data_IF_214837424330
#
_entry.id   IF_214837424330
#
_cell.length_a   1.000
_cell.length_b   1.000
_cell.length_c   1.000
_cell.angle_alpha   90.00
_cell.angle_beta   90.00
_cell.angle_gamma   90.00
#
_symmetry.space_group_name_H-M   'P 1'
#
loop_
_entity.id
_entity.type
_entity.pdbx_description
1 polymer ?
#
# COMPACT_ATOMS: atom_id res chain seq x y z
N UNK A 1 4.78 11.19 -10.19
CA UNK A 1 4.40 10.41 -11.11
C UNK A 1 3.16 11.04 -11.94
N UNK A 2 2.10 11.24 -10.95
CA UNK A 2 0.61 11.38 -10.97
C UNK A 2 0.84 13.24 -11.16
N UNK A 3 1.39 14.35 -10.52
CA UNK A 3 1.71 15.39 -10.38
C UNK A 3 2.01 15.78 -12.05
N UNK A 4 3.18 15.26 -12.61
CA UNK A 4 3.17 15.52 -13.83
C UNK A 4 2.51 15.58 -15.08
N UNK A 5 1.35 14.33 -14.66
CA UNK A 5 0.02 13.99 -15.69
C UNK A 5 -0.84 15.28 -15.89
N UNK A 6 -1.01 15.85 -14.16
CA UNK A 6 -1.88 16.93 -14.32
C UNK A 6 -1.00 18.38 -14.69
N UNK A 7 0.40 18.33 -14.35
CA UNK A 7 0.53 19.64 -15.28
C UNK A 7 0.90 19.44 -16.56
N UNK A 8 1.01 18.51 -17.33
CA UNK A 8 0.67 18.28 -18.54
C UNK A 8 -0.36 18.74 -19.34
N UNK A 9 -1.78 18.78 -18.56
CA UNK A 9 -3.18 19.41 -18.63
C UNK A 9 -3.23 21.08 -18.50
N UNK A 10 -2.15 21.05 -17.37
CA UNK A 10 -2.08 23.17 -17.46
C UNK A 10 -1.67 23.40 -18.77
N UNK A 11 -0.95 22.53 -19.01
CA UNK A 11 0.31 23.12 -20.52
C UNK A 11 -0.82 23.07 -21.49
N UNK A 12 -2.52 22.45 -21.78
CA UNK A 12 -2.93 22.59 -22.75
C UNK A 12 -4.54 23.93 -22.51
N UNK A 13 -4.16 24.77 -21.15
CA UNK A 13 -4.94 25.68 -20.59
C UNK A 13 -4.53 26.66 -21.47
N UNK A 14 -3.02 26.94 -21.82
CA UNK A 14 -2.43 28.22 -22.18
C UNK A 14 -2.59 27.84 -23.76
N UNK A 15 -2.87 26.85 -24.44
CA UNK A 15 -2.89 26.90 -25.98
C UNK A 15 -3.91 28.09 -26.64
N UNK A 16 -3.59 28.93 -27.51
CA UNK A 16 -4.23 30.33 -27.92
C UNK A 16 -5.30 29.29 -29.23
N UNK A 17 -6.62 29.40 -28.46
CA UNK A 17 -7.70 28.82 -29.43
C UNK A 17 -7.58 29.10 -31.17
N UNK A 18 -6.88 28.53 -32.18
CA UNK A 18 -6.73 28.62 -33.57
C UNK A 18 -7.65 28.05 -34.20
N UNK A 19 -8.73 28.08 -34.34
CA UNK A 19 -9.60 27.15 -35.75
C UNK A 19 -8.79 26.38 -36.64
N UNK A 20 -8.02 25.34 -36.74
CA UNK A 20 -7.61 24.56 -37.97
C UNK A 20 -9.01 24.51 -38.64
N UNK A 21 -8.09 24.58 -40.24
CA UNK A 21 -8.70 24.63 -41.29
C UNK A 21 -9.73 23.28 -41.76
N UNK A 22 -9.63 22.44 -40.99
CA UNK A 22 -9.79 20.86 -41.63
C UNK A 22 -10.36 19.59 -40.70
N UNK A 23 -10.29 20.73 -39.35
CA UNK A 23 -11.41 19.50 -38.63
C UNK A 23 -11.15 19.02 -37.09
N UNK A 24 -12.05 19.68 -36.44
CA UNK A 24 -12.08 19.32 -34.99
C UNK A 24 -11.38 20.49 -34.57
N UNK A 25 -11.98 21.33 -33.68
CA UNK A 25 -11.40 22.90 -33.05
C UNK A 25 -10.70 22.45 -31.60
N UNK A 26 -9.70 23.02 -31.11
CA UNK A 26 -9.11 23.08 -30.09
C UNK A 26 -9.75 22.61 -28.68
N UNK A 27 -11.05 23.09 -28.53
CA UNK A 27 -11.89 22.78 -27.37
C UNK A 27 -12.26 21.35 -27.82
N UNK A 28 -12.84 20.87 -28.95
CA UNK A 28 -12.95 19.71 -29.12
C UNK A 28 -12.03 18.16 -28.58
N UNK A 29 -10.71 18.40 -29.37
CA UNK A 29 -9.77 17.94 -28.50
C UNK A 29 -9.18 18.39 -27.23
N UNK A 30 -9.44 19.54 -26.37
CA UNK A 30 -10.03 19.04 -25.23
C UNK A 30 -10.54 18.47 -24.52
N UNK A 31 -12.42 18.33 -24.81
CA UNK A 31 -13.31 17.77 -24.33
C UNK A 31 -12.67 16.00 -24.74
N UNK A 32 -12.05 15.65 -25.46
CA UNK A 32 -11.75 14.57 -25.58
C UNK A 32 -10.66 13.93 -25.13
N UNK A 33 -9.88 14.59 -24.58
CA UNK A 33 -8.82 14.34 -23.47
C UNK A 33 -9.38 14.04 -22.37
N UNK A 34 -10.17 15.45 -21.59
CA UNK A 34 -11.14 15.46 -20.66
C UNK A 34 -11.76 13.85 -20.47
N UNK A 35 -12.61 13.89 -21.32
CA UNK A 35 -13.33 12.65 -21.50
C UNK A 35 -12.55 11.01 -21.13
N UNK A 36 -11.18 11.57 -21.80
CA UNK A 36 -10.58 10.49 -21.28
C UNK A 36 -9.99 10.05 -20.56
N UNK A 37 -9.47 10.96 -19.99
CA UNK A 37 -9.33 11.19 -18.49
C UNK A 37 -9.99 10.40 -17.51
N UNK A 38 -11.44 10.60 -17.22
CA UNK A 38 -12.63 10.57 -16.94
C UNK A 38 -12.69 9.18 -17.23
N UNK A 39 -12.63 8.58 -18.09
CA UNK A 39 -12.96 7.31 -18.30
C UNK A 39 -12.07 6.24 -17.53
N UNK A 40 -10.61 6.94 -17.84
CA UNK A 40 -9.49 6.35 -17.22
C UNK A 40 -9.62 5.79 -15.84
N UNK A 41 -9.82 7.37 -14.83
CA UNK A 41 -10.24 7.42 -13.31
C UNK A 41 -11.47 6.27 -13.20
N UNK A 42 -12.10 6.14 -14.43
CA UNK A 42 -13.59 5.30 -13.95
C UNK A 42 -13.24 3.86 -13.93
N UNK A 43 -12.42 3.52 -15.30
CA UNK A 43 -11.92 2.31 -14.92
C UNK A 43 -10.88 2.13 -13.86
N UNK A 44 -10.17 2.91 -13.74
CA UNK A 44 -9.48 2.27 -12.58
C UNK A 44 -10.47 2.59 -11.24
N UNK A 45 -10.79 3.50 -10.69
CA UNK A 45 -11.73 3.23 -9.74
C UNK A 45 -12.96 1.89 -9.98
N UNK A 46 -13.90 1.22 -10.96
CA UNK A 46 -14.59 0.18 -11.20
C UNK A 46 -13.56 -1.25 -10.62
N UNK A 47 -12.39 -1.68 -11.36
CA UNK A 47 -11.79 -2.22 -11.19
C UNK A 47 -10.80 -2.36 -10.10
N UNK A 48 -10.17 -1.14 -9.60
CA UNK A 48 -9.46 -1.50 -8.12
C UNK A 48 -10.43 -2.09 -7.15
N UNK A 49 -11.72 -1.15 -7.30
CA UNK A 49 -13.29 -1.28 -5.99
C UNK A 49 -13.60 -2.69 -6.11
N UNK A 50 -13.25 -3.32 -7.03
CA UNK A 50 -13.60 -4.63 -7.61
C UNK A 50 -12.69 -5.56 -6.65
N UNK A 51 -11.25 -5.07 -6.73
CA UNK A 51 -10.43 -6.01 -6.29
C UNK A 51 -10.04 -6.15 -4.93
N UNK A 52 -10.55 -4.44 -4.32
CA UNK A 52 -10.65 -4.38 -3.11
C UNK A 52 -11.52 -5.44 -2.05
N UNK A 53 -12.95 -5.36 -3.13
CA UNK A 53 -14.06 -6.25 -2.14
C UNK A 53 -14.26 -7.71 -2.15
N UNK A 54 -13.41 -7.96 -3.33
CA UNK A 54 -12.92 -9.43 -3.12
C UNK A 54 -11.66 -10.04 -2.45
N UNK A 55 -11.27 -8.92 -2.12
CA UNK A 55 -9.93 -9.70 -0.69
C UNK A 55 -10.72 -9.66 0.76
N UNK A 56 -12.00 -8.93 1.01
CA UNK A 56 -12.62 -8.48 2.15
C UNK A 56 -14.22 -9.17 2.75
N UNK A 57 -14.33 -10.24 2.40
CA UNK A 57 -15.58 -10.80 2.17
C UNK A 57 -15.69 -10.98 3.91
N UNK A 58 -15.80 -9.90 5.17
CA UNK A 58 -16.49 -9.68 5.99
C UNK A 58 -17.14 -8.75 6.80
N UNK A 59 -16.48 -7.41 6.33
CA UNK A 59 -16.78 -5.99 6.76
C UNK A 59 -16.77 -4.82 5.89
N UNK A 60 -17.98 -5.11 4.76
CA UNK A 60 -17.80 -3.73 4.24
C UNK A 60 -19.24 -3.61 3.58
N UNK A 61 -20.32 -3.60 4.49
CA UNK A 61 -21.12 -2.87 4.41
C UNK A 61 -21.35 -2.01 3.11
N UNK A 62 -21.70 -2.27 2.19
CA UNK A 62 -21.77 -1.58 0.74
C UNK A 62 -21.56 -0.58 0.39
N UNK A 63 -20.55 0.41 0.36
CA UNK A 63 -20.21 1.32 -0.43
C UNK A 63 -21.56 2.35 -1.09
N UNK A 64 -21.95 3.40 -0.82
CA UNK A 64 -22.82 3.97 -1.41
C UNK A 64 -21.44 4.91 -2.66
N UNK A 65 -21.85 5.65 -3.54
CA UNK A 65 -20.92 6.03 -4.15
C UNK A 65 -20.89 7.54 -3.91
N UNK A 66 -19.45 7.36 -3.06
CA UNK A 66 -18.68 8.78 -2.82
C UNK A 66 -17.63 8.59 -3.48
N UNK A 67 -17.39 10.06 -3.68
CA UNK A 67 -15.29 9.81 -4.39
C UNK A 67 -14.78 10.06 -3.07
N UNK A 68 -14.12 8.59 -3.09
CA UNK A 68 -12.76 8.65 -2.68
C UNK A 68 -11.93 9.85 -2.15
N UNK A 69 -10.94 10.59 -1.05
CA UNK A 69 -10.63 11.65 -1.03
C UNK A 69 -9.02 11.02 -1.47
N UNK A 70 -8.24 11.74 -2.25
CA UNK A 70 -7.01 11.01 -2.30
C UNK A 70 -6.11 10.67 -1.27
N UNK A 71 -6.35 10.91 0.21
CA UNK A 71 -5.77 11.00 1.31
C UNK A 71 -6.33 9.54 1.07
N UNK A 72 -7.20 9.38 1.29
CA UNK A 72 -7.97 8.34 1.56
C UNK A 72 -7.69 6.57 0.78
N UNK A 73 -7.59 7.16 -0.46
CA UNK A 73 -7.09 6.08 -1.10
C UNK A 73 -5.32 6.26 -1.17
N UNK A 74 -4.60 6.90 -0.87
CA UNK A 74 -3.52 6.72 -0.20
C UNK A 74 -2.90 5.69 0.82
N UNK A 75 -3.89 5.81 1.91
CA UNK A 75 -3.72 5.22 2.95
C UNK A 75 -4.70 3.70 2.58
N UNK A 76 -5.58 3.68 1.55
CA UNK A 76 -5.79 2.35 1.30
C UNK A 76 -4.79 1.34 0.94
N UNK A 77 -4.12 1.96 -0.18
CA UNK A 77 -2.79 1.73 -0.99
C UNK A 77 -1.95 0.99 0.24
N UNK A 78 -1.59 1.96 0.97
CA UNK A 78 -0.46 1.53 1.67
C UNK A 78 -1.26 0.77 2.89
N UNK A 79 -1.60 0.45 2.91
CA UNK A 79 -2.49 -0.53 4.05
C UNK A 79 -2.53 -2.10 2.95
N UNK A 80 -2.91 -1.81 1.75
CA UNK A 80 -2.86 -2.89 1.11
C UNK A 80 -1.63 -3.76 0.28
N UNK A 81 -0.77 -2.51 0.46
CA UNK A 81 0.91 -3.25 0.42
C UNK A 81 1.49 -3.68 1.32
N UNK A 82 1.08 -3.71 2.31
CA UNK A 82 1.68 -3.98 3.75
C UNK A 82 0.05 -5.37 4.00
N UNK A 83 -0.26 -6.01 3.38
CA UNK A 83 -0.88 -7.16 3.38
C UNK A 83 -0.70 -8.11 2.48
N UNK A 84 0.57 -7.66 1.77
CA UNK A 84 0.97 -8.59 0.57
C UNK A 84 1.80 -9.89 1.54
N UNK A 85 2.47 -9.23 2.41
CA UNK A 85 3.45 -10.15 3.50
C UNK A 85 2.52 -11.13 4.33
N UNK A 86 2.42 -12.25 4.47
CA UNK A 86 2.05 -12.90 5.29
C UNK A 86 2.19 -12.66 6.70
N UNK A 87 1.64 -12.87 8.13
CA UNK A 87 2.23 -12.81 9.18
C UNK A 87 3.53 -13.63 9.42
N UNK A 88 4.45 -13.48 10.24
CA UNK A 88 5.53 -14.18 10.25
C UNK A 88 6.83 -14.29 9.16
N UNK A 89 5.86 -13.64 7.92
CA UNK A 89 7.12 -13.57 6.91
C UNK A 89 8.22 -12.53 7.34
N UNK A 90 9.44 -13.30 6.98
CA UNK A 90 11.02 -12.78 7.44
C UNK A 90 11.26 -12.20 6.34
N UNK A 91 11.61 -10.96 5.98
CA UNK A 91 12.61 -10.46 5.21
C UNK A 91 13.76 -9.31 5.57
N UNK A 92 14.41 -8.61 4.53
CA UNK A 92 15.68 -8.03 4.62
C UNK A 92 15.11 -6.30 4.81
N UNK A 93 15.31 -5.69 5.68
CA UNK A 93 14.82 -4.31 5.24
C UNK A 93 16.21 -3.43 5.52
N UNK A 94 16.02 -2.35 4.75
CA UNK A 94 17.46 -1.65 4.38
C UNK A 94 16.55 -0.04 5.06
N UNK A 95 17.28 0.83 5.73
CA UNK A 95 17.00 2.03 6.50
C UNK A 95 15.87 1.85 7.88
N UNK A 96 15.63 2.88 8.27
CA UNK A 96 15.07 2.84 9.84
C UNK A 96 13.85 1.85 9.63
N UNK A 97 13.37 1.56 10.84
CA UNK A 97 12.05 0.87 11.01
C UNK A 97 10.88 1.74 11.93
N UNK A 98 10.57 2.41 11.02
CA UNK A 98 9.28 3.05 10.52
C UNK A 98 8.21 2.75 10.26
N UNK A 99 8.41 1.51 9.86
CA UNK A 99 7.00 0.64 9.60
C UNK A 99 6.77 0.07 10.97
N UNK A 100 5.35 0.70 11.02
CA UNK A 100 4.47 -0.11 12.38
C UNK A 100 4.20 -1.47 12.37
N UNK A 101 4.65 -2.50 11.67
CA UNK A 101 4.08 -3.93 11.51
C UNK A 101 5.19 -4.79 10.97
N UNK A 102 6.52 -4.67 11.82
CA UNK A 102 7.37 -5.27 11.47
C UNK A 102 7.96 -5.28 13.03
N UNK A 103 9.04 -6.61 13.00
CA UNK A 103 9.16 -6.37 14.52
C UNK A 103 10.69 -6.54 14.03
N UNK A 104 11.70 -6.73 14.33
CA UNK A 104 13.64 -6.90 14.55
C UNK A 104 13.50 -8.54 14.61
N UNK A 105 14.33 -8.72 14.22
CA UNK A 105 14.61 -9.93 14.19
C UNK A 105 15.89 -10.12 15.28
N UNK A 106 16.11 -10.39 16.80
CA UNK A 106 17.18 -10.12 17.51
C UNK A 106 17.03 -11.06 18.12
N UNK A 107 16.04 -11.80 18.57
CA UNK A 107 15.68 -12.78 19.43
C UNK A 107 15.01 -12.37 20.41
N UNK A 108 14.60 -10.94 20.81
CA UNK A 108 13.77 -10.37 21.88
C UNK A 108 12.80 -11.11 22.41
N UNK A 109 12.28 -11.26 23.19
CA UNK A 109 11.32 -11.78 24.00
C UNK A 109 9.41 -10.73 23.67
N UNK A 110 8.59 -11.29 22.97
CA UNK A 110 7.68 -10.48 22.80
C UNK A 110 6.81 -10.62 23.15
N UNK A 111 5.45 -10.06 23.46
CA UNK A 111 4.03 -10.23 23.81
C UNK A 111 3.18 -11.29 22.96
N UNK A 112 2.61 -11.95 24.30
CA UNK A 112 1.66 -13.23 23.13
C UNK A 112 0.43 -12.04 22.57
N UNK A 113 0.45 -11.47 23.59
CA UNK A 113 -1.53 -10.81 23.91
C UNK A 113 -1.32 -9.56 22.62
N UNK A 114 -0.35 -8.83 22.68
CA UNK A 114 -0.09 -7.94 21.71
C UNK A 114 0.06 -8.48 20.65
N UNK A 115 0.78 -9.46 19.89
CA UNK A 115 1.58 -9.93 19.03
C UNK A 115 0.50 -11.42 18.80
N UNK A 116 -0.50 -11.30 18.63
CA UNK A 116 -1.93 -13.16 18.80
C UNK A 116 -1.56 -13.68 17.35
N UNK A 117 -1.71 -12.62 16.39
CA UNK A 117 -1.88 -13.70 15.32
C UNK A 117 -0.05 -13.98 14.96
N UNK A 118 1.17 -13.31 15.50
CA UNK A 118 2.55 -13.94 14.98
C UNK A 118 2.70 -14.86 16.07
N UNK A 119 2.14 -14.83 17.44
CA UNK A 119 2.38 -15.95 18.10
C UNK A 119 1.74 -17.66 17.45
N UNK A 120 0.01 -17.25 17.03
CA UNK A 120 -0.15 -18.32 16.35
C UNK A 120 0.53 -18.68 15.11
N UNK A 121 1.27 -18.45 14.53
CA UNK A 121 1.82 -18.46 13.14
C UNK A 121 3.36 -18.96 13.48
N UNK A 122 3.91 -18.29 14.60
CA UNK A 122 5.28 -19.26 14.87
C UNK A 122 5.79 -19.97 16.24
N UNK A 123 4.59 -19.48 16.82
CA UNK A 123 4.47 -19.77 18.39
C UNK A 123 5.96 -19.86 18.98
N UNK A 124 6.85 -20.59 19.77
CA UNK A 124 7.67 -20.89 20.67
C UNK A 124 8.80 -21.13 19.77
N UNK A 125 8.95 -21.56 18.59
CA UNK A 125 9.84 -22.02 17.71
C UNK A 125 11.21 -21.31 18.03
N UNK A 126 11.24 -20.11 18.57
CA UNK A 126 12.55 -19.64 18.29
C UNK A 126 12.69 -19.22 20.33
N UNK A 127 12.26 -19.93 20.90
CA UNK A 127 12.36 -19.97 22.62
C UNK A 127 10.63 -19.09 23.14
N UNK A 128 10.62 -20.21 24.28
CA UNK A 128 9.49 -19.94 25.01
C UNK A 128 8.97 -18.89 25.93
N UNK A 129 9.95 -17.38 25.70
CA UNK A 129 9.75 -16.95 26.55
C UNK A 129 10.24 -16.67 27.62
N UNK A 130 8.97 -15.96 28.99
CA UNK A 130 8.82 -16.00 30.05
C UNK A 130 7.94 -17.20 30.06
N UNK A 131 7.96 -18.46 29.37
CA UNK A 131 6.91 -19.90 29.40
C UNK A 131 5.31 -19.13 29.62
N UNK A 132 5.03 -18.07 29.95
CA UNK A 132 3.18 -17.87 30.09
C UNK A 132 3.01 -16.29 29.27
N UNK A 133 3.58 -15.32 29.08
CA UNK A 133 2.82 -13.79 28.75
C UNK A 133 3.75 -13.90 27.33
N UNK A 134 5.03 -14.02 27.18
CA UNK A 134 5.88 -14.02 25.94
C UNK A 134 6.27 -15.06 24.94
N UNK A 135 6.89 -14.66 23.59
CA UNK A 135 7.34 -15.72 23.12
C UNK A 135 8.56 -14.98 22.46
N UNK A 136 9.65 -15.98 22.20
CA UNK A 136 11.23 -14.97 21.18
C UNK A 136 10.74 -15.07 19.83
N UNK A 137 11.49 -13.80 19.64
CA UNK A 137 11.51 -13.49 17.79
C UNK A 137 12.50 -14.68 17.43
N UNK A 138 12.95 -14.56 15.98
CA UNK A 138 14.17 -15.15 15.81
C UNK A 138 15.30 -14.16 15.99
N UNK A 139 16.31 -14.52 16.06
CA UNK A 139 17.46 -13.78 15.86
C UNK A 139 18.45 -14.21 14.62
N UNK A 140 18.78 -13.10 13.94
CA UNK A 140 19.38 -13.00 12.74
C UNK A 140 20.20 -11.76 12.76
N UNK A 141 20.39 -11.49 13.83
CA UNK A 141 21.62 -10.19 13.86
C UNK A 141 22.54 -10.25 13.32
N UNK A 142 23.38 -11.59 13.34
CA UNK A 142 25.07 -11.85 12.96
C UNK A 142 24.54 -12.38 11.83
N UNK A 143 22.98 -12.83 11.26
CA UNK A 143 23.20 -13.52 9.45
C UNK A 143 23.14 -11.41 8.56
N UNK A 144 22.94 -10.85 8.82
CA UNK A 144 22.62 -9.48 7.94
C UNK A 144 23.98 -9.03 6.92
N UNK A 145 24.01 -9.12 6.21
CA UNK A 145 24.91 -8.77 4.65
C UNK A 145 25.10 -7.59 5.27
N UNK A 146 24.92 -6.66 5.23
CA UNK A 146 25.44 -5.28 6.10
C UNK A 146 24.75 -4.41 7.03
N UNK A 147 26.25 -3.69 7.85
CA UNK A 147 25.55 -3.05 8.98
C UNK A 147 24.15 -2.16 9.01
N UNK A 148 23.66 -1.83 7.86
CA UNK A 148 22.32 -0.82 7.51
C UNK A 148 21.20 -1.56 7.23
N UNK A 149 21.48 -2.77 7.23
CA UNK A 149 19.88 -3.99 6.85
C UNK A 149 20.01 -4.44 8.02
N UNK A 150 18.57 -4.84 8.56
CA UNK A 150 17.87 -5.50 9.29
C UNK A 150 16.99 -6.55 9.07
N UNK A 151 16.87 -7.62 9.61
CA UNK A 151 15.72 -8.67 9.20
C UNK A 151 14.80 -8.94 10.43
N UNK A 152 13.94 -8.31 9.44
CA UNK A 152 12.58 -8.15 10.48
C UNK A 152 11.33 -9.00 9.83
N UNK A 153 10.59 -9.24 10.90
CA UNK A 153 9.30 -10.35 10.80
C UNK A 153 7.88 -9.12 10.81
N UNK A 154 7.18 -9.87 10.13
CA UNK A 154 5.54 -9.61 10.41
C UNK A 154 5.01 -9.72 11.09
N UNK A 155 4.02 -9.10 11.46
CA UNK A 155 3.17 -9.30 13.05
C UNK A 155 1.30 -8.98 12.40
#
# INVERSE_FOLDING_TARGET
MFERMTDNVSIISDLPDRPSQSGMSAQEIKQSFDKSAELIKKFINEKIVDVLNNMNSSDISSPSTQELDEDTIYGQINSLAQNMLPVGAVFLQAGDNENSNTLICDGSPVSRAEYAKLFETIGTAYGNGDGETTFNLPDLTDESPMPEMEYVIKY
#
